data_IF_177557037044
#
_entry.id   IF_177557037044
#
_cell.length_a   1.000
_cell.length_b   1.000
_cell.length_c   1.000
_cell.angle_alpha   90.00
_cell.angle_beta   90.00
_cell.angle_gamma   90.00
#
_symmetry.space_group_name_H-M   'P 1'
#
loop_
_entity.id
_entity.type
_entity.pdbx_description
1 polymer ?
#
# COMPACT_ATOMS: atom_id res chain seq x y z
N UNK A 1 -15.77 -27.61 1.71
CA UNK A 1 -15.63 -26.05 1.43
C UNK A 1 -14.19 -25.93 0.98
N UNK A 2 -14.40 -25.37 -0.11
CA UNK A 2 -12.59 -25.20 -1.11
C UNK A 2 -12.08 -23.48 0.00
N UNK A 3 -10.91 -23.73 -0.13
CA UNK A 3 -10.03 -22.74 0.38
C UNK A 3 -9.91 -21.66 -0.53
N UNK A 4 -10.11 -20.70 -0.37
CA UNK A 4 -10.07 -19.31 -1.07
C UNK A 4 -8.67 -18.46 -0.99
N UNK A 5 -7.95 -18.10 -1.72
CA UNK A 5 -6.91 -17.17 -2.20
C UNK A 5 -7.40 -15.87 -2.37
N UNK A 6 -7.35 -14.66 -1.64
CA UNK A 6 -7.76 -13.30 -2.06
C UNK A 6 -6.26 -12.49 -2.27
N UNK A 7 -5.85 -11.96 -3.13
CA UNK A 7 -4.91 -11.07 -3.75
C UNK A 7 -5.50 -9.72 -3.60
N UNK A 8 -4.71 -8.82 -3.09
CA UNK A 8 -5.36 -7.02 -3.05
C UNK A 8 -4.21 -6.71 -3.51
N UNK A 9 -4.17 -5.48 -4.08
CA UNK A 9 -3.27 -4.59 -5.32
C UNK A 9 -4.07 -2.90 -4.55
N UNK A 10 -3.24 -1.86 -4.90
CA UNK A 10 -3.62 -0.73 -4.62
C UNK A 10 -5.04 -0.27 -4.65
N UNK A 11 -5.72 -0.60 -5.73
CA UNK A 11 -7.23 -0.21 -6.09
C UNK A 11 -8.29 -0.78 -4.77
N UNK A 12 -7.66 -1.97 -3.98
CA UNK A 12 -8.23 -2.59 -2.68
C UNK A 12 -8.04 -1.54 -1.38
N UNK A 13 -7.08 -1.07 -1.35
CA UNK A 13 -6.95 0.18 -0.84
C UNK A 13 -7.76 1.43 -0.97
N UNK A 14 -7.71 1.80 -2.26
CA UNK A 14 -8.50 2.89 -2.82
C UNK A 14 -9.95 2.82 -1.96
N UNK A 15 -10.39 1.50 -2.47
CA UNK A 15 -11.95 1.09 -2.24
C UNK A 15 -12.12 0.98 -0.37
N UNK A 16 -11.09 0.84 0.14
CA UNK A 16 -11.53 0.63 1.57
C UNK A 16 -11.75 2.04 2.19
N UNK A 17 -10.70 2.89 1.79
CA UNK A 17 -11.01 4.35 2.05
C UNK A 17 -11.24 5.31 1.34
N UNK A 18 -12.28 5.05 0.55
CA UNK A 18 -12.87 5.84 -0.58
C UNK A 18 -13.30 7.65 -0.11
N UNK A 19 -13.21 7.76 1.10
CA UNK A 19 -13.37 9.16 1.09
C UNK A 19 -11.59 9.54 2.25
N UNK A 20 -10.28 8.84 2.23
CA UNK A 20 -9.61 9.36 2.84
C UNK A 20 -9.49 7.98 4.21
N UNK A 21 -8.04 8.06 4.42
CA UNK A 21 -8.23 7.16 5.99
C UNK A 21 -8.78 7.81 7.33
N UNK A 22 -8.31 7.75 8.08
CA UNK A 22 -9.04 8.26 9.56
C UNK A 22 -9.22 9.79 9.35
N UNK A 23 -7.86 10.27 8.69
CA UNK A 23 -7.61 11.86 9.08
C UNK A 23 -8.32 12.48 7.73
N UNK A 24 -8.57 12.01 6.70
CA UNK A 24 -9.14 12.40 5.15
C UNK A 24 -7.70 11.75 4.03
N UNK A 25 -6.79 11.20 4.21
CA UNK A 25 -5.66 11.52 3.85
C UNK A 25 -6.11 9.96 3.06
N UNK A 26 -5.89 10.31 1.52
CA UNK A 26 -6.46 9.74 0.23
C UNK A 26 -5.35 8.83 -0.37
N UNK A 27 -5.39 7.28 -0.54
CA UNK A 27 -4.17 6.45 -1.06
C UNK A 27 -4.30 7.35 -2.78
N UNK A 28 -3.75 6.46 -3.36
CA UNK A 28 -3.09 6.45 -4.56
C UNK A 28 -2.46 4.84 -5.47
N UNK A 29 -2.75 5.16 -6.88
CA UNK A 29 -2.18 4.03 -7.80
C UNK A 29 -0.87 4.43 -7.74
N UNK A 30 0.01 3.81 -8.11
CA UNK A 30 1.54 3.86 -8.71
C UNK A 30 1.83 4.92 -9.43
N UNK A 31 0.91 5.19 -10.47
CA UNK A 31 0.83 5.68 -11.91
C UNK A 31 0.68 7.51 -11.26
N UNK A 32 1.91 8.11 -11.44
CA UNK A 32 1.78 9.67 -10.87
C UNK A 32 2.12 9.71 -9.48
N UNK A 33 2.31 8.88 -8.89
CA UNK A 33 2.57 8.76 -7.43
C UNK A 33 3.88 9.90 -6.54
N UNK A 34 5.06 10.04 -7.80
CA UNK A 34 5.57 11.04 -7.47
C UNK A 34 5.56 12.48 -7.41
N UNK A 35 4.45 12.88 -8.38
CA UNK A 35 4.24 14.01 -8.50
C UNK A 35 3.66 14.08 -7.35
N UNK A 36 2.69 13.36 -6.98
CA UNK A 36 1.23 13.20 -6.07
C UNK A 36 1.34 13.88 -4.80
N UNK A 37 3.04 12.81 -4.15
CA UNK A 37 3.77 12.96 -2.84
C UNK A 37 4.67 14.05 -2.80
N UNK A 38 4.55 14.93 -3.84
CA UNK A 38 5.75 15.96 -4.06
C UNK A 38 7.33 15.23 -4.18
N UNK A 39 7.86 14.74 -5.00
CA UNK A 39 8.77 13.54 -5.02
C UNK A 39 9.72 14.05 -6.22
N UNK A 40 9.57 15.26 -7.05
CA UNK A 40 10.00 15.13 -8.29
C UNK A 40 11.07 16.04 -8.11
N UNK A 41 11.19 16.70 -6.70
CA UNK A 41 12.51 17.16 -6.27
C UNK A 41 13.80 16.34 -5.79
N UNK A 42 13.40 15.20 -5.67
CA UNK A 42 14.63 14.13 -6.01
C UNK A 42 14.78 13.70 -7.06
N UNK A 43 14.53 13.98 -7.94
CA UNK A 43 14.49 13.32 -9.45
C UNK A 43 15.09 14.84 -10.29
N UNK A 44 15.24 16.13 -9.88
CA UNK A 44 15.84 17.00 -10.58
C UNK A 44 17.33 17.04 -11.23
N UNK A 45 18.21 16.10 -10.64
CA UNK A 45 19.12 16.15 -10.93
C UNK A 45 19.62 14.52 -11.59
N UNK A 46 18.65 13.79 -11.64
CA UNK A 46 18.26 12.41 -12.28
C UNK A 46 18.08 12.39 -13.67
N UNK A 47 19.07 11.58 -14.43
CA UNK A 47 18.86 11.03 -15.10
C UNK A 47 17.97 9.63 -15.93
N UNK A 48 16.92 9.82 -15.93
CA UNK A 48 16.32 8.55 -16.55
C UNK A 48 16.30 8.26 -18.03
N UNK A 49 15.94 6.87 -18.00
CA UNK A 49 15.72 6.08 -19.66
C UNK A 49 14.13 6.24 -19.73
N UNK A 50 13.56 5.81 -18.53
CA UNK A 50 11.74 5.45 -18.31
C UNK A 50 11.62 6.56 -19.07
N UNK A 51 10.68 6.59 -19.71
CA UNK A 51 9.33 7.70 -19.57
C UNK A 51 7.97 7.98 -18.89
N UNK A 52 8.03 6.57 -17.75
CA UNK A 52 6.65 5.77 -17.13
C UNK A 52 6.47 6.94 -15.62
N UNK A 53 5.56 7.19 -15.38
CA UNK A 53 4.90 7.60 -14.53
C UNK A 53 5.10 6.87 -12.95
N UNK A 54 5.37 5.93 -13.63
CA UNK A 54 4.98 4.65 -12.45
C UNK A 54 6.40 4.63 -11.41
N UNK A 55 6.10 4.71 -10.12
CA UNK A 55 7.11 4.70 -9.72
C UNK A 55 7.69 3.77 -9.33
N UNK A 56 7.18 2.17 -9.53
CA UNK A 56 7.96 0.69 -9.31
C UNK A 56 8.93 0.96 -11.03
N UNK A 57 8.86 1.00 -12.04
CA UNK A 57 9.54 1.85 -12.84
C UNK A 57 10.58 2.68 -12.67
N UNK A 58 10.39 3.54 -11.95
CA UNK A 58 11.60 4.62 -11.77
C UNK A 58 12.35 4.06 -10.81
N UNK A 59 11.57 3.42 -9.63
CA UNK A 59 12.66 2.71 -9.07
C UNK A 59 13.33 1.39 -9.06
N UNK A 60 12.97 0.85 -10.68
CA UNK A 60 13.72 0.07 -10.98
C UNK A 60 14.88 0.76 -11.03
N UNK A 61 14.58 1.78 -12.05
CA UNK A 61 16.03 2.12 -12.76
C UNK A 61 16.77 2.49 -12.13
N UNK A 62 16.34 3.19 -11.02
CA UNK A 62 17.46 3.97 -9.81
C UNK A 62 18.30 3.21 -9.34
N UNK A 63 17.64 1.89 -8.91
CA UNK A 63 18.17 1.35 -7.99
C UNK A 63 19.13 0.40 -9.17
N UNK A 64 19.15 0.41 -10.16
CA UNK A 64 20.29 -0.30 -11.18
C UNK A 64 21.56 0.79 -11.71
N UNK A 65 21.39 1.70 -10.85
CA UNK A 65 22.46 3.19 -11.06
C UNK A 65 23.14 3.36 -9.73
N UNK A 66 24.16 3.11 -9.54
CA UNK A 66 25.00 2.86 -8.36
C UNK A 66 25.45 4.54 -8.18
N UNK A 67 25.38 5.51 -8.90
CA UNK A 67 25.02 6.81 -8.87
C UNK A 67 23.62 7.77 -7.93
N UNK A 68 22.77 7.03 -8.15
CA UNK A 68 21.44 7.14 -7.58
C UNK A 68 21.25 6.55 -6.07
N UNK A 69 22.11 5.93 -5.48
CA UNK A 69 21.81 5.09 -4.16
C UNK A 69 21.52 5.90 -3.45
N UNK A 70 21.65 7.66 -3.28
CA UNK A 70 21.50 8.11 -1.83
C UNK A 70 19.85 8.80 -2.68
N UNK A 71 19.69 9.05 -3.57
CA UNK A 71 18.67 9.20 -4.10
C UNK A 71 17.29 7.91 -3.82
N UNK A 72 17.73 6.88 -3.63
CA UNK A 72 16.82 5.27 -3.52
C UNK A 72 16.85 5.61 -1.79
N UNK A 73 17.70 5.83 -1.53
CA UNK A 73 18.05 5.97 0.06
C UNK A 73 16.65 6.77 0.65
N UNK A 74 16.18 8.28 -0.16
CA UNK A 74 15.75 9.28 0.48
C UNK A 74 13.95 8.80 -0.05
N UNK A 75 14.17 8.63 -1.28
CA UNK A 75 13.09 8.22 -1.99
C UNK A 75 12.14 6.62 -0.99
N UNK A 76 12.79 5.53 -0.84
CA UNK A 76 12.33 4.73 0.06
C UNK A 76 12.18 5.53 1.31
N UNK A 77 12.69 6.28 2.39
CA UNK A 77 12.26 7.06 3.19
C UNK A 77 11.10 7.80 3.48
N UNK A 78 10.62 8.47 2.31
CA UNK A 78 9.32 9.43 2.17
C UNK A 78 8.72 8.65 1.99
N UNK A 79 8.03 7.34 1.31
CA UNK A 79 7.52 6.69 0.49
C UNK A 79 6.65 5.73 2.07
N UNK A 80 8.06 5.31 2.45
CA UNK A 80 7.70 4.70 3.96
C UNK A 80 6.64 5.44 5.08
N UNK A 81 7.40 6.74 5.25
CA UNK A 81 6.50 7.57 6.19
C UNK A 81 5.26 8.21 5.39
N UNK A 82 5.05 8.12 4.34
CA UNK A 82 3.81 8.06 3.54
C UNK A 82 3.22 6.74 3.52
N UNK A 83 3.52 6.34 3.45
CA UNK A 83 2.17 4.84 4.12
C UNK A 83 2.34 4.14 5.29
N UNK A 84 3.71 4.45 5.63
CA UNK A 84 3.31 3.84 7.47
C UNK A 84 2.49 4.98 8.09
N UNK A 85 2.27 6.37 7.72
CA UNK A 85 1.03 7.08 8.32
C UNK A 85 -0.31 6.50 7.94
N UNK A 86 -0.58 5.64 7.61
CA UNK A 86 -2.15 5.63 7.03
C UNK A 86 -2.82 5.19 8.36
N UNK A 87 -3.89 5.88 8.93
CA UNK A 87 -4.85 4.86 9.78
C UNK A 87 -6.02 4.73 9.00
N UNK A 88 -6.82 3.32 9.40
CA UNK A 88 -7.87 3.07 9.16
C UNK A 88 -9.05 3.70 9.73
N UNK A 89 -10.15 3.77 8.77
CA UNK A 89 -11.37 4.56 9.63
C UNK A 89 -11.85 4.38 10.73
N UNK A 90 -12.33 4.55 11.72
CA UNK A 90 -13.28 4.07 12.89
C UNK A 90 -14.63 3.74 12.53
N UNK A 91 -14.97 3.42 11.51
CA UNK A 91 -16.68 2.69 11.25
C UNK A 91 -15.63 1.64 9.91
N UNK A 92 -16.18 0.65 9.74
CA UNK A 92 -15.81 -1.06 9.28
C UNK A 92 -15.67 -0.24 8.02
N UNK A 93 -14.68 -0.63 7.32
CA UNK A 93 -14.25 -0.71 5.77
C UNK A 93 -14.46 -1.91 4.93
N UNK A 94 -14.17 -1.94 3.69
CA UNK A 94 -14.48 -3.27 2.80
C UNK A 94 -13.12 -4.38 3.36
N UNK A 95 -12.36 -3.56 3.89
CA UNK A 95 -11.37 -5.02 4.14
C UNK A 95 -11.88 -5.34 5.64
N UNK A 96 -12.53 -4.93 6.68
CA UNK A 96 -13.32 -5.75 7.93
C UNK A 96 -14.05 -6.41 7.61
N UNK A 97 -15.51 -6.00 6.01
CA UNK A 97 -15.84 -7.38 5.85
C UNK A 97 -15.44 -8.39 4.77
N UNK A 98 -14.37 -8.30 4.20
CA UNK A 98 -13.41 -9.66 3.76
C UNK A 98 -12.87 -10.04 4.69
N UNK A 99 -12.18 -9.44 5.57
CA UNK A 99 -11.94 -10.65 6.75
C UNK A 99 -12.52 -11.61 7.57
N UNK A 100 -13.85 -10.99 7.98
CA UNK A 100 -14.94 -11.45 8.42
C UNK A 100 -15.73 -12.44 7.41
N UNK A 101 -15.35 -12.22 6.38
CA UNK A 101 -16.09 -13.65 5.71
C UNK A 101 -15.19 -14.41 5.00
N UNK A 102 -13.96 -14.37 5.21
CA UNK A 102 -13.58 -15.26 5.14
C UNK A 102 -13.41 -16.11 6.49
N UNK A 103 -12.72 -17.75 6.50
CA UNK A 103 -12.20 -18.51 7.20
C UNK A 103 -10.57 -18.66 7.26
N UNK A 104 -10.19 -19.60 8.84
CA UNK A 104 -8.89 -20.08 8.66
C UNK A 104 -8.30 -21.02 7.69
N UNK A 105 -9.33 -21.29 6.49
CA UNK A 105 -8.61 -22.09 5.50
C UNK A 105 -8.34 -21.69 4.84
N UNK A 106 -8.72 -20.35 4.70
CA UNK A 106 -8.57 -19.21 3.73
C UNK A 106 -7.22 -17.93 3.83
N UNK A 107 -6.71 -17.52 2.52
CA UNK A 107 -5.33 -16.77 2.53
C UNK A 107 -5.73 -15.43 1.84
N UNK A 108 -5.16 -13.93 2.56
CA UNK A 108 -4.94 -13.08 1.79
C UNK A 108 -3.67 -13.06 1.96
N UNK A 109 -3.49 -12.08 0.81
CA UNK A 109 -2.39 -11.76 0.05
C UNK A 109 -2.45 -10.63 -0.39
N UNK A 110 -1.09 -9.20 0.45
CA UNK A 110 -1.03 -7.94 -0.34
C UNK A 110 -0.23 -7.63 -0.91
N UNK A 111 0.27 -6.91 -1.84
CA UNK A 111 1.25 -6.07 -2.84
C UNK A 111 1.17 -4.38 -1.79
N UNK A 112 0.19 -4.44 -1.16
CA UNK A 112 0.17 -3.00 -0.67
C UNK A 112 1.01 -2.58 0.52
N UNK A 113 1.69 -1.07 0.34
CA UNK A 113 2.32 -0.89 1.15
C UNK A 113 1.95 -0.19 2.56
N UNK A 114 0.34 -0.03 2.63
CA UNK A 114 0.21 0.86 3.59
C UNK A 114 -0.29 -0.32 4.21
N UNK A 115 -0.46 -0.41 5.89
CA UNK A 115 -0.38 -1.01 6.50
C UNK A 115 -2.62 -1.32 7.01
N UNK A 116 -3.08 -0.20 6.10
CA UNK A 116 -5.03 -0.86 6.62
C UNK A 116 -5.30 -2.15 6.58
N UNK A 117 -5.04 -2.83 5.53
CA UNK A 117 -5.17 -4.79 5.54
C UNK A 117 -4.49 -4.82 7.37
N UNK A 118 -3.38 -4.50 7.50
CA UNK A 118 -3.42 -5.19 8.84
C UNK A 118 -4.10 -4.83 9.87
N UNK A 119 -4.28 -3.35 10.11
CA UNK A 119 -4.83 -2.46 10.90
C UNK A 119 -6.24 -3.31 11.34
N UNK A 120 -6.73 -3.29 10.16
CA UNK A 120 -8.30 -4.11 9.74
C UNK A 120 -8.20 -5.63 10.53
N UNK A 121 -7.57 -6.16 9.67
CA UNK A 121 -7.11 -7.95 10.61
C UNK A 121 -7.01 -8.02 12.36
N UNK A 122 -6.10 -7.26 12.21
CA UNK A 122 -5.84 -6.79 14.57
C UNK A 122 -7.78 -6.65 14.91
N UNK A 123 -7.96 -5.44 14.56
CA UNK A 123 -10.02 -4.93 15.03
C UNK A 123 -10.47 -6.51 14.79
N UNK A 124 -10.53 -7.08 13.52
CA UNK A 124 -11.56 -8.42 13.41
C UNK A 124 -11.05 -9.29 14.50
N UNK A 125 -9.50 -9.65 15.22
CA UNK A 125 -9.24 -10.51 15.57
C UNK A 125 -10.14 -9.67 17.16
N UNK A 126 -10.23 -9.00 17.97
CA UNK A 126 -11.23 -9.02 18.34
C UNK A 126 -12.90 -9.52 18.75
N UNK A 127 -13.01 -9.65 17.39
CA UNK A 127 -14.38 -9.97 17.48
C UNK A 127 -14.67 -11.52 17.19
N UNK A 128 -13.24 -12.18 16.45
CA UNK A 128 -13.26 -13.53 16.28
C UNK A 128 -12.06 -14.35 16.12
N UNK A 129 -11.84 -15.52 16.27
CA UNK A 129 -10.14 -15.80 16.55
C UNK A 129 -10.65 -17.26 15.36
N UNK A 130 -11.37 -16.77 14.28
CA UNK A 130 -11.40 -17.90 12.93
C UNK A 130 -11.20 -17.03 11.80
N UNK A 131 -9.70 -16.01 11.89
CA UNK A 131 -9.78 -15.29 10.72
C UNK A 131 -8.61 -15.79 9.40
N UNK A 132 -8.77 -15.80 8.61
CA UNK A 132 -8.15 -15.94 7.32
C UNK A 132 -6.27 -16.31 7.59
N UNK A 133 -5.96 -16.55 6.78
CA UNK A 133 -3.60 -16.46 6.75
C UNK A 133 -3.82 -15.22 5.95
N UNK A 134 -2.57 -14.31 6.88
CA UNK A 134 -2.68 -12.86 6.12
C UNK A 134 -1.22 -13.18 5.92
N UNK A 135 -0.68 -13.22 4.41
CA UNK A 135 0.54 -13.12 3.77
C UNK A 135 1.25 -11.43 3.20
#
# INVERSE_FOLDING_TARGET
>A
MRAHTVILGAGATMAAIPNGDRYGKKSSVMNGMISKLGLDDLLVDVELETKSENIEDIYSELCMKHEYVDVVIELEKRLYDYFDSFEIPVPPTVYDFLILSLTEKDVIATFNWDPLLLQAYVRCNEITNNLPHLL
#
